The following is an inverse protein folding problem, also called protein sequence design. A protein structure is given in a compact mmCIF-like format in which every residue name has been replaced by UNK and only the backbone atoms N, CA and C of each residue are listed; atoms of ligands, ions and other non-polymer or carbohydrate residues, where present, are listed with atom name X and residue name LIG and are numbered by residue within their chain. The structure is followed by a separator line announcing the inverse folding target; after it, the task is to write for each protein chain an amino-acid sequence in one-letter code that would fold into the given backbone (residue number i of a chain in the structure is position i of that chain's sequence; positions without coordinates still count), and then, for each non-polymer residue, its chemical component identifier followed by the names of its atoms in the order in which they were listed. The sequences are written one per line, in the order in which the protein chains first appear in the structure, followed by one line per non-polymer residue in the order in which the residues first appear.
data_IF_626171571045
#
_entry.id   IF_626171571045
#
_cell.length_a   1.000
_cell.length_b   1.000
_cell.length_c   1.000
_cell.angle_alpha   90.00
_cell.angle_beta   90.00
_cell.angle_gamma   90.00
#
_symmetry.space_group_name_H-M   'P 1'
#
loop_
_entity.id
_entity.type
_entity.pdbx_description
1 polymer ?
#
# COMPACT_ATOMS: atom_id res chain seq x y z
N UNK A 1 0.94 -9.53 -19.82
CA UNK A 1 0.26 -8.59 -19.67
C UNK A 1 0.51 -7.88 -18.54
N UNK A 2 1.26 -6.45 -18.48
CA UNK A 2 1.51 -6.07 -16.96
C UNK A 2 0.29 -5.14 -16.76
N UNK A 3 -0.71 -5.54 -16.03
CA UNK A 3 -1.84 -4.27 -16.29
C UNK A 3 -1.23 -3.20 -15.34
N UNK A 4 -0.93 -1.95 -15.32
CA UNK A 4 -0.75 -0.95 -14.44
C UNK A 4 -1.86 -0.45 -13.49
N UNK A 5 -1.27 -0.89 -12.23
CA UNK A 5 -2.41 -0.75 -11.42
C UNK A 5 -3.22 -0.19 -10.91
N UNK A 6 -4.74 -0.38 -11.01
CA UNK A 6 -5.81 0.55 -10.63
C UNK A 6 -5.47 1.28 -9.04
N UNK A 7 -4.79 1.50 -8.61
CA UNK A 7 -3.90 1.98 -7.84
C UNK A 7 -3.19 3.74 -7.95
N UNK A 8 -3.04 3.85 -9.51
CA UNK A 8 -2.86 5.04 -10.13
C UNK A 8 -3.72 6.13 -10.40
N UNK A 9 -4.86 5.35 -10.68
CA UNK A 9 -6.42 6.20 -10.91
C UNK A 9 -7.17 7.20 -9.64
N UNK A 10 -7.06 6.53 -8.81
CA UNK A 10 -7.47 6.94 -7.61
C UNK A 10 -6.33 7.76 -7.00
N UNK A 11 -5.27 7.51 -7.00
CA UNK A 11 -4.23 9.06 -6.33
C UNK A 11 -4.26 10.19 -7.12
N UNK A 12 -4.41 10.00 -7.91
CA UNK A 12 -4.53 11.07 -9.52
C UNK A 12 -5.81 12.03 -9.10
N UNK A 13 -7.19 11.72 -8.58
CA UNK A 13 -8.26 12.39 -8.36
C UNK A 13 -7.77 13.22 -6.86
N UNK A 14 -7.50 12.69 -6.27
CA UNK A 14 -6.80 13.26 -4.34
C UNK A 14 -5.90 14.04 -4.47
N UNK A 15 -4.59 14.12 -5.67
CA UNK A 15 -3.45 14.51 -5.37
C UNK A 15 -3.78 16.00 -6.44
N UNK A 16 -4.75 15.68 -7.61
CA UNK A 16 -5.26 17.10 -7.76
C UNK A 16 -5.89 18.18 -6.85
N UNK A 17 -6.11 17.65 -5.83
CA UNK A 17 -7.02 18.97 -5.13
C UNK A 17 -5.84 19.54 -3.79
N UNK A 18 -4.33 18.85 -4.29
CA UNK A 18 -3.56 19.62 -3.14
C UNK A 18 -3.06 20.63 -3.96
N UNK A 19 -3.22 21.84 -2.87
CA UNK A 19 -3.17 22.88 -3.30
C UNK A 19 -1.86 23.83 -3.38
N UNK A 20 -1.12 22.75 -2.36
CA UNK A 20 0.22 23.31 -1.55
C UNK A 20 0.56 22.26 -0.30
N UNK A 21 1.37 22.84 0.58
CA UNK A 21 1.57 21.67 1.34
C UNK A 21 0.81 22.73 2.67
N UNK A 22 0.11 21.95 3.80
CA UNK A 22 -0.19 22.66 4.33
C UNK A 22 0.49 23.26 6.05
N UNK A 23 -0.01 24.38 6.15
CA UNK A 23 0.77 25.39 7.11
C UNK A 23 1.60 24.26 8.56
N UNK A 24 0.74 22.74 8.92
CA UNK A 24 1.04 21.91 10.19
C UNK A 24 2.67 21.61 9.38
N UNK A 25 3.07 21.66 8.30
CA UNK A 25 4.32 21.13 7.94
C UNK A 25 5.61 22.25 7.79
N UNK A 26 5.60 23.50 8.13
CA UNK A 26 6.39 24.35 7.94
C UNK A 26 7.72 23.95 7.60
N UNK A 27 8.51 23.22 9.17
CA UNK A 27 9.71 22.52 8.79
C UNK A 27 9.67 22.06 8.17
N UNK A 28 8.97 21.25 6.69
CA UNK A 28 9.13 20.07 6.19
C UNK A 28 9.02 20.47 4.61
N UNK A 29 8.30 21.69 4.55
CA UNK A 29 7.71 22.14 3.82
C UNK A 29 8.40 22.10 2.05
N UNK A 30 9.90 22.54 2.18
CA UNK A 30 10.40 22.07 1.10
C UNK A 30 10.50 21.17 0.61
N UNK A 31 10.67 20.14 1.51
CA UNK A 31 11.38 18.86 1.31
C UNK A 31 10.01 18.26 0.54
N UNK A 32 8.91 18.30 1.31
CA UNK A 32 7.59 17.65 0.78
C UNK A 32 7.27 18.26 -0.44
N UNK A 33 7.37 19.68 -0.47
CA UNK A 33 7.26 20.12 -1.97
C UNK A 33 8.00 19.73 -3.42
N UNK A 34 9.40 19.60 -3.24
CA UNK A 34 10.53 18.86 -3.67
C UNK A 34 10.22 17.51 -4.35
N UNK A 35 9.58 16.39 -3.16
CA UNK A 35 9.37 14.79 -3.44
C UNK A 35 8.13 14.84 -4.15
N UNK A 36 7.44 15.73 -3.55
CA UNK A 36 5.93 15.61 -4.30
C UNK A 36 6.25 16.34 -5.83
N UNK A 37 6.65 17.33 -6.16
CA UNK A 37 7.09 17.37 -7.93
C UNK A 37 7.98 16.74 -8.48
N UNK A 38 8.91 15.56 -7.86
CA UNK A 38 9.54 14.58 -8.63
C UNK A 38 8.30 13.61 -8.77
N UNK A 39 7.66 13.13 -7.49
CA UNK A 39 6.30 12.52 -7.53
C UNK A 39 5.80 12.57 -8.77
N UNK A 40 4.97 13.41 -8.91
CA UNK A 40 4.08 13.96 -10.10
C UNK A 40 4.62 13.67 -11.53
N UNK A 41 6.34 14.50 -11.48
CA UNK A 41 6.87 14.44 -12.90
C UNK A 41 7.65 13.00 -13.66
N UNK A 42 7.77 11.98 -12.18
CA UNK A 42 8.12 10.60 -12.59
C UNK A 42 6.77 10.08 -13.19
N UNK A 43 5.47 10.28 -12.38
CA UNK A 43 3.98 9.06 -13.34
C UNK A 43 4.08 9.92 -14.08
N UNK A 44 4.10 11.29 -14.57
CA UNK A 44 3.71 11.78 -16.28
C UNK A 44 5.09 11.26 -17.39
N UNK A 45 6.40 11.15 -16.97
CA UNK A 45 7.18 10.42 -17.11
C UNK A 45 6.74 9.20 -17.80
N UNK A 46 6.49 8.67 -16.74
CA UNK A 46 6.57 6.64 -16.76
C UNK A 46 5.57 6.46 -17.81
N UNK A 47 4.30 7.18 -17.50
CA UNK A 47 3.03 7.26 -18.46
C UNK A 47 3.29 7.36 -19.94
N UNK A 48 4.19 8.67 -20.39
CA UNK A 48 4.66 8.88 -21.57
C UNK A 48 5.32 7.65 -22.43
N UNK A 49 6.18 6.87 -21.55
CA UNK A 49 7.28 6.09 -21.97
C UNK A 49 6.81 5.15 -22.16
N UNK A 50 5.50 4.56 -21.40
CA UNK A 50 4.41 3.36 -21.45
C UNK A 50 3.80 3.59 -22.71
N UNK A 51 2.72 4.29 -23.28
CA UNK A 51 2.67 4.90 -24.42
C UNK A 51 3.30 4.93 -25.67
N UNK A 52 4.74 5.32 -25.33
CA UNK A 52 5.67 5.18 -26.70
C UNK A 52 6.10 3.46 -26.71
N UNK A 53 6.15 2.89 -25.37
CA UNK A 53 6.66 1.39 -25.85
C UNK A 53 5.35 0.89 -26.47
N UNK A 54 4.16 1.04 -25.79
CA UNK A 54 2.75 -0.09 -26.55
C UNK A 54 2.72 0.84 -27.80
N UNK A 55 3.04 2.03 -28.55
CA UNK A 55 2.96 2.64 -29.77
C UNK A 55 3.99 1.75 -30.75
N UNK A 56 5.08 1.48 -29.93
CA UNK A 56 6.12 1.19 -31.00
C UNK A 56 5.87 -0.79 -30.99
N UNK A 57 5.51 -1.30 -30.17
CA UNK A 57 4.43 -2.40 -29.93
C UNK A 57 3.79 -2.69 -31.16
N UNK A 58 2.46 -2.10 -30.65
CA UNK A 58 1.06 -1.91 -31.77
C UNK A 58 1.85 -1.42 -33.22
N UNK A 59 2.66 -1.18 -33.71
CA UNK A 59 3.44 -0.64 -35.00
C UNK A 59 4.33 -2.04 -35.15
N UNK A 60 4.66 -2.68 -34.61
CA UNK A 60 5.78 -3.53 -35.27
C UNK A 60 6.94 -3.10 -34.96
N UNK A 61 7.25 -2.07 -34.88
CA UNK A 61 8.67 -1.11 -35.11
C UNK A 61 10.22 -2.24 -34.51
N UNK A 62 9.39 -3.18 -33.26
CA UNK A 62 10.55 -4.30 -32.80
C UNK A 62 11.18 -4.94 -34.20
N UNK A 63 10.63 -5.38 -35.03
CA UNK A 63 10.77 -6.01 -36.07
C UNK A 63 12.02 -5.12 -37.17
N UNK A 64 12.33 -3.77 -37.00
CA UNK A 64 13.35 -3.11 -37.91
C UNK A 64 14.76 -2.49 -36.62
N UNK A 65 14.21 -2.59 -35.26
CA UNK A 65 15.65 -2.80 -34.46
C UNK A 65 15.97 -3.59 -33.49
N UNK A 66 14.81 -4.98 -33.91
CA UNK A 66 15.28 -6.26 -33.37
C UNK A 66 14.64 -5.57 -31.44
N UNK A 67 14.23 -4.69 -31.24
CA UNK A 67 13.91 -4.54 -29.62
C UNK A 67 14.62 -3.95 -28.95
N UNK A 68 15.56 -3.26 -29.86
CA UNK A 68 16.22 -2.04 -28.98
C UNK A 68 15.88 -0.90 -28.34
N UNK A 69 14.49 -0.35 -29.22
CA UNK A 69 14.06 0.46 -28.52
C UNK A 69 13.48 0.19 -27.23
N UNK A 70 12.40 -0.64 -27.30
CA UNK A 70 11.71 -1.58 -26.43
C UNK A 70 12.43 -1.53 -25.11
N UNK A 71 13.95 -2.60 -25.04
CA UNK A 71 14.43 -2.64 -24.23
C UNK A 71 15.34 -1.65 -23.17
N UNK A 72 15.17 -0.03 -24.04
CA UNK A 72 15.51 0.76 -23.82
C UNK A 72 14.56 1.58 -22.55
N UNK A 73 12.88 1.65 -23.33
CA UNK A 73 12.33 2.14 -22.79
C UNK A 73 11.80 1.26 -21.56
N UNK A 74 11.94 0.13 -21.38
CA UNK A 74 12.05 -0.69 -20.23
C UNK A 74 12.84 -0.21 -18.82
N UNK A 75 14.04 -0.36 -19.32
CA UNK A 75 15.01 0.34 -18.42
C UNK A 75 14.46 1.88 -17.99
N UNK A 76 14.15 2.58 -18.74
CA UNK A 76 14.31 3.59 -18.22
C UNK A 76 12.70 3.82 -17.56
N UNK A 77 11.83 3.02 -18.10
CA UNK A 77 10.32 3.36 -16.90
C UNK A 77 10.90 2.57 -15.73
N UNK A 78 11.57 1.65 -15.65
CA UNK A 78 12.04 0.98 -14.30
C UNK A 78 12.90 1.78 -13.28
N UNK A 79 13.53 2.45 -13.74
CA UNK A 79 15.08 3.66 -13.13
C UNK A 79 13.83 5.09 -12.49
N UNK A 80 12.80 5.61 -13.65
CA UNK A 80 11.96 6.35 -13.08
C UNK A 80 10.94 6.11 -11.90
N UNK A 81 10.47 4.34 -12.12
CA UNK A 81 10.00 3.95 -10.88
C UNK A 81 10.51 4.14 -10.00
N UNK A 82 11.65 3.75 -9.68
CA UNK A 82 12.21 3.75 -8.76
C UNK A 82 12.59 4.97 -7.91
N UNK A 83 12.74 6.27 -8.72
CA UNK A 83 12.84 7.75 -8.13
C UNK A 83 11.21 7.78 -8.02
N UNK A 84 10.28 7.44 -8.24
CA UNK A 84 8.87 8.10 -8.17
C UNK A 84 8.44 7.25 -7.11
N UNK A 85 8.72 5.96 -6.99
CA UNK A 85 8.18 5.12 -5.58
C UNK A 85 9.40 5.33 -4.23
N UNK A 86 10.13 5.69 -4.41
CA UNK A 86 11.09 6.89 -2.71
C UNK A 86 11.08 8.06 -3.07
N UNK A 87 10.16 8.74 -3.80
CA UNK A 87 9.50 10.18 -3.34
C UNK A 87 8.43 9.55 -2.42
N UNK A 88 7.47 9.16 -3.15
CA UNK A 88 6.18 8.54 -2.48
C UNK A 88 6.86 8.44 -0.63
N UNK A 89 7.78 7.52 -0.69
CA UNK A 89 8.26 6.89 0.33
C UNK A 89 8.63 7.83 1.60
N UNK A 90 9.21 9.05 0.65
CA UNK A 90 9.94 10.32 1.56
C UNK A 90 8.84 10.98 1.99
N UNK A 91 7.47 11.73 1.13
CA UNK A 91 6.03 12.40 1.61
C UNK A 91 5.98 11.54 2.71
N UNK A 92 5.00 10.54 2.79
CA UNK A 92 4.56 9.37 3.54
C UNK A 92 5.72 9.48 4.88
N UNK A 93 6.89 9.58 4.64
CA UNK A 93 7.67 9.55 6.12
C UNK A 93 7.57 10.91 6.94
N UNK A 94 7.63 11.98 6.15
CA UNK A 94 7.71 13.68 6.70
C UNK A 94 6.37 13.84 7.12
N UNK A 95 5.45 13.58 6.80
CA UNK A 95 3.97 13.83 6.95
C UNK A 95 3.61 12.84 8.21
N UNK A 96 3.43 11.42 7.90
CA UNK A 96 3.30 10.77 9.05
C UNK A 96 3.21 11.16 10.66
N UNK A 97 4.17 11.82 11.45
CA UNK A 97 4.23 12.33 12.48
C UNK A 97 3.23 13.50 13.10
N UNK A 98 2.76 14.20 12.47
CA UNK A 98 2.25 15.02 12.41
C UNK A 98 0.77 14.40 12.02
N UNK A 99 0.55 14.14 11.01
CA UNK A 99 -0.91 13.04 11.15
C UNK A 99 -1.43 12.39 12.24
N UNK A 100 -0.45 11.90 12.80
CA UNK A 100 -0.42 10.79 14.10
C UNK A 100 -0.43 11.37 15.08
N UNK A 101 0.10 12.76 15.16
CA UNK A 101 0.21 13.84 16.27
C UNK A 101 -1.62 14.13 16.47
N UNK A 102 -2.14 14.42 15.01
CA UNK A 102 -3.27 15.45 14.36
C UNK A 102 -4.54 14.18 15.07
N UNK A 103 -4.07 13.05 14.82
CA UNK A 103 -4.87 11.99 14.64
C UNK A 103 -5.42 11.97 16.14
N UNK A 104 -4.30 11.81 16.67
CA UNK A 104 -5.08 11.77 18.32
C UNK A 104 -5.60 12.81 19.33
N UNK A 105 -5.84 14.04 18.29
CA UNK A 105 -6.09 15.51 18.81
C UNK A 105 -7.76 15.01 18.52
N UNK A 106 -7.57 14.76 17.51
CA UNK A 106 -8.97 14.34 16.84
C UNK A 106 -9.54 13.86 17.18
N UNK A 107 -9.32 12.54 17.77
CA UNK A 107 -9.87 11.27 18.16
C UNK A 107 -10.14 11.13 19.91
N UNK A 108 -9.37 12.36 20.37
CA UNK A 108 -9.52 11.96 21.94
C UNK A 108 -10.59 11.91 22.39
N UNK A 109 -11.78 12.87 22.51
CA UNK A 109 -12.99 12.53 22.84
C UNK A 109 -14.56 11.91 21.98
N UNK A 110 -13.70 11.56 20.78
CA UNK A 110 -14.38 10.79 19.81
C UNK A 110 -15.08 9.03 20.22
N UNK A 111 -16.25 8.36 19.93
CA UNK A 111 -16.82 7.34 21.18
C UNK A 111 -15.91 6.51 20.30
N UNK A 112 -15.36 6.58 18.77
CA UNK A 112 -15.05 5.46 17.95
C UNK A 112 -13.49 5.20 18.04
N UNK A 113 -12.88 5.80 18.78
CA UNK A 113 -11.56 6.28 19.10
C UNK A 113 -10.71 4.82 19.33
N UNK A 114 -11.00 3.86 20.40
CA UNK A 114 -10.39 2.52 20.64
C UNK A 114 -10.50 1.73 19.20
N UNK A 115 -11.35 2.07 18.35
CA UNK A 115 -11.63 0.95 17.07
C UNK A 115 -11.00 1.45 16.05
N UNK A 116 -10.67 2.50 16.04
CA UNK A 116 -10.32 3.47 14.82
C UNK A 116 -8.44 3.10 14.97
N UNK A 117 -7.86 3.37 16.43
CA UNK A 117 -6.69 3.06 16.01
C UNK A 117 -6.33 2.15 16.81
N UNK A 118 -7.10 0.83 17.54
CA UNK A 118 -6.70 -0.32 17.36
C UNK A 118 -6.82 -1.02 15.37
N UNK A 119 -7.85 -0.68 14.95
CA UNK A 119 -7.86 -0.97 13.35
C UNK A 119 -6.55 -0.68 12.56
N UNK A 120 -6.07 0.88 12.93
CA UNK A 120 -5.08 1.17 12.45
C UNK A 120 -3.60 0.70 12.47
N UNK A 121 -3.36 0.06 13.92
CA UNK A 121 -2.94 -0.83 14.37
C UNK A 121 -2.61 -1.98 13.59
N UNK A 122 -3.86 -2.40 13.36
CA UNK A 122 -3.34 -3.82 12.37
C UNK A 122 -3.43 -3.24 10.95
N UNK A 123 -3.92 -2.04 10.48
CA UNK A 123 -3.03 -1.74 8.88
C UNK A 123 -1.59 -1.47 9.37
N UNK A 124 -1.03 -0.79 10.03
CA UNK A 124 0.38 -0.69 10.23
C UNK A 124 1.26 -2.01 10.23
N UNK A 125 0.60 -2.79 10.69
CA UNK A 125 0.85 -4.43 11.21
C UNK A 125 1.62 -5.54 9.78
N UNK A 126 -0.04 -4.81 8.77
CA UNK A 126 -0.05 -5.63 7.81
C UNK A 126 0.86 -5.15 6.56
N UNK A 127 1.36 -3.35 6.68
CA UNK A 127 2.24 -2.91 6.22
C UNK A 127 3.79 -3.16 6.18
N UNK A 128 3.88 -3.64 7.76
CA UNK A 128 4.96 -4.18 8.18
C UNK A 128 5.45 -5.66 7.29
N UNK A 129 4.38 -5.83 7.19
CA UNK A 129 4.32 -7.70 6.47
C UNK A 129 4.49 -7.65 5.07
N UNK A 130 3.87 -6.75 4.41
CA UNK A 130 4.41 -6.54 2.75
C UNK A 130 5.70 -6.04 2.81
N UNK A 131 6.15 -4.99 3.29
CA UNK A 131 7.18 -4.70 3.39
C UNK A 131 8.40 -5.91 3.63
N UNK A 132 8.24 -6.86 4.36
CA UNK A 132 8.94 -7.90 4.03
C UNK A 132 8.92 -8.94 3.28
N UNK A 133 7.80 -9.30 3.13
CA UNK A 133 7.30 -9.65 1.53
C UNK A 133 7.95 -9.32 0.53
N UNK A 134 7.98 -8.17 -0.04
CA UNK A 134 8.53 -7.17 -1.29
C UNK A 134 9.52 -7.64 -1.37
N UNK A 135 10.42 -7.34 0.34
CA UNK A 135 11.97 -7.50 0.14
C UNK A 135 12.28 -8.79 -0.72
N UNK A 136 11.98 -9.92 0.18
CA UNK A 136 12.30 -11.18 -0.26
C UNK A 136 11.76 -11.91 -1.74
N UNK A 137 10.78 -11.53 -1.96
CA UNK A 137 10.73 -11.59 -3.52
C UNK A 137 10.98 -11.18 -4.10
N UNK A 138 11.64 -9.59 -3.72
CA UNK A 138 13.22 -8.74 -4.86
C UNK A 138 14.35 -9.93 -4.75
N UNK A 139 14.29 -10.61 -3.54
CA UNK A 139 15.54 -11.41 -3.38
C UNK A 139 15.04 -12.68 -3.00
N UNK A 140 16.05 -13.61 -1.30
CA UNK A 140 16.00 -14.53 -1.40
C UNK A 140 14.70 -15.09 0.13
N UNK A 141 13.87 -15.98 -0.54
CA UNK A 141 12.61 -16.28 0.90
C UNK A 141 13.82 -16.79 1.99
N UNK A 142 13.17 -16.05 3.08
CA UNK A 142 13.81 -16.18 4.65
C UNK A 142 12.21 -16.96 5.59
N UNK A 143 11.65 -17.83 5.63
CA UNK A 143 11.30 -18.58 6.46
C UNK A 143 11.14 -18.12 8.07
N UNK A 144 12.22 -18.09 8.73
CA UNK A 144 12.31 -17.20 9.93
C UNK A 144 12.04 -16.24 10.17
N UNK A 145 11.87 -14.87 9.49
CA UNK A 145 11.58 -13.50 9.34
C UNK A 145 10.25 -13.55 8.84
N UNK A 146 9.57 -14.22 7.93
CA UNK A 146 8.46 -13.84 7.33
C UNK A 146 7.46 -14.99 8.30
N UNK A 147 7.64 -16.08 9.22
CA UNK A 147 6.97 -16.29 10.20
C UNK A 147 7.11 -15.82 11.82
N UNK A 148 8.25 -14.94 11.98
CA UNK A 148 8.22 -13.88 12.52
C UNK A 148 6.78 -13.13 12.71
N UNK A 149 6.84 -12.47 11.18
CA UNK A 149 6.12 -11.34 10.84
C UNK A 149 4.40 -11.89 11.16
N UNK A 150 4.02 -12.87 10.79
CA UNK A 150 2.92 -13.85 10.70
C UNK A 150 2.25 -14.30 12.15
N UNK A 151 3.30 -14.44 12.55
CA UNK A 151 2.90 -14.66 14.45
C UNK A 151 3.11 -13.15 15.00
N UNK A 152 3.56 -12.03 14.64
CA UNK A 152 3.07 -10.38 14.81
C UNK A 152 1.82 -10.30 14.61
N UNK A 153 1.52 -10.23 13.45
CA UNK A 153 0.26 -10.19 12.89
C UNK A 153 -0.72 -11.00 13.18
N UNK A 154 -0.77 -11.69 13.48
CA UNK A 154 -1.90 -13.03 13.94
C UNK A 154 -2.32 -12.26 15.63
N UNK A 155 -1.37 -12.22 16.04
CA UNK A 155 -1.70 -11.41 18.07
C UNK A 155 -2.14 -10.08 17.24
N UNK A 156 -2.01 -9.46 16.78
CA UNK A 156 -2.51 -8.26 16.53
C UNK A 156 -4.05 -8.40 15.33
N UNK A 157 -4.36 -9.07 15.37
CA UNK A 157 -5.62 -9.82 14.18
C UNK A 157 -6.58 -10.53 15.48
N UNK A 158 -5.78 -11.08 16.32
CA UNK A 158 -6.85 -12.04 17.20
C UNK A 158 -7.21 -10.58 18.22
N UNK A 159 -6.57 -9.83 19.05
CA UNK A 159 -6.25 -8.91 19.89
C UNK A 159 -7.81 -7.73 19.22
N UNK A 160 -7.61 -7.37 17.92
CA UNK A 160 -8.52 -6.49 17.22
C UNK A 160 -9.60 -7.12 17.26
N UNK A 161 -9.83 -8.18 16.97
CA UNK A 161 -10.86 -8.96 16.36
C UNK A 161 -12.03 -9.49 18.22
N UNK A 162 -10.88 -9.44 19.15
CA UNK A 162 -11.53 -9.51 20.77
C UNK A 162 -12.28 -8.53 21.08
N UNK A 163 -12.29 -7.30 20.27
CA UNK A 163 -13.06 -5.94 21.09
C UNK A 163 -14.25 -5.88 20.25
N UNK A 164 -15.16 -6.03 21.46
CA UNK A 164 -16.82 -5.81 21.24
C UNK A 164 -16.90 -4.40 20.72
N UNK A 165 -17.62 -3.87 20.00
CA UNK A 165 -17.76 -2.95 19.18
C UNK A 165 -19.38 -2.39 20.07
N UNK A 166 -19.35 -1.70 21.04
CA UNK A 166 -19.94 -0.97 22.19
C UNK A 166 -20.46 -0.09 21.97
N UNK A 167 -20.35 1.03 20.92
CA UNK A 167 -20.23 2.02 20.70
C UNK A 167 -22.17 2.28 20.27
N UNK A 168 -22.55 3.20 21.17
CA UNK A 168 -24.13 3.32 21.64
C UNK A 168 -24.91 4.21 20.63
N UNK A 169 -23.95 5.29 20.07
CA UNK A 169 -24.76 6.34 19.45
C UNK A 169 -25.21 5.86 17.92
N UNK A 170 -26.43 6.15 17.36
CA UNK A 170 -26.90 6.07 16.89
C UNK A 170 -26.69 5.84 14.77
N UNK A 171 -26.01 6.89 15.26
CA UNK A 171 -24.98 7.18 14.18
C UNK A 171 -24.07 6.58 13.69
N UNK A 172 -23.96 5.38 14.66
CA UNK A 172 -22.67 4.92 14.61
C UNK A 172 -23.19 2.95 14.83
N UNK A 173 -24.30 2.99 14.25
CA UNK A 173 -24.83 2.13 14.26
C UNK A 173 -24.33 0.81 13.48
N UNK A 174 -24.19 0.81 12.20
CA UNK A 174 -23.81 0.47 10.66
C UNK A 174 -21.72 0.53 11.09
N UNK A 175 -21.14 1.01 11.86
CA UNK A 175 -19.96 0.60 12.27
C UNK A 175 -19.57 -0.49 12.36
N UNK A 176 -20.74 -1.03 13.83
CA UNK A 176 -20.14 -2.61 14.32
C UNK A 176 -19.48 -3.22 12.65
N UNK A 177 -20.61 -3.82 11.59
CA UNK A 177 -20.55 -4.24 10.98
C UNK A 177 -19.18 -4.16 9.71
N UNK A 178 -19.04 -3.00 9.73
CA UNK A 178 -17.85 -2.22 9.23
C UNK A 178 -16.46 -2.98 9.69
N UNK A 179 -16.20 -2.68 11.67
CA UNK A 179 -15.71 -2.88 11.98
C UNK A 179 -15.04 -4.55 11.88
N UNK A 180 -16.27 -5.65 12.14
CA UNK A 180 -16.18 -6.54 11.75
C UNK A 180 -15.73 -7.31 10.61
N UNK A 181 -16.13 -6.43 9.59
CA UNK A 181 -15.78 -6.68 8.50
C UNK A 181 -14.22 -6.21 7.91
N UNK A 182 -13.46 -5.37 9.22
CA UNK A 182 -12.02 -5.59 8.90
C UNK A 182 -11.52 -6.73 9.42
N UNK A 183 -12.03 -7.13 10.48
CA UNK A 183 -11.46 -8.00 10.92
C UNK A 183 -11.58 -9.33 10.40
N UNK A 184 -12.46 -9.50 10.04
CA UNK A 184 -12.61 -10.51 8.94
C UNK A 184 -12.02 -10.65 7.43
N UNK A 185 -11.73 -9.44 7.03
CA UNK A 185 -10.73 -10.02 5.84
C UNK A 185 -9.30 -9.58 6.48
N UNK A 186 -8.88 -9.27 7.75
CA UNK A 186 -7.54 -9.65 7.94
C UNK A 186 -7.22 -10.84 8.37
N UNK A 187 -8.20 -11.20 8.72
CA UNK A 187 -8.32 -13.34 9.02
C UNK A 187 -8.03 -13.92 7.88
N UNK A 188 -9.13 -13.67 6.71
CA UNK A 188 -8.67 -13.90 5.40
C UNK A 188 -7.11 -13.56 4.37
N UNK A 189 -6.91 -12.58 5.31
CA UNK A 189 -5.22 -12.54 5.02
C UNK A 189 -4.49 -13.37 5.20
N UNK A 190 -4.54 -13.25 6.60
CA UNK A 190 -3.64 -14.31 7.80
C UNK A 190 -3.60 -15.99 7.06
N UNK A 191 -5.00 -16.78 6.76
CA UNK A 191 -4.97 -17.70 5.79
C UNK A 191 -4.36 -17.49 4.70
N UNK A 192 -4.31 -17.09 4.07
CA UNK A 192 -3.48 -16.54 2.45
C UNK A 192 -2.18 -16.73 2.60
N UNK A 193 -1.42 -15.67 4.12
CA UNK A 193 -0.20 -15.61 4.49
C UNK A 193 0.23 -16.86 5.21
N UNK A 194 -0.20 -17.83 5.28
CA UNK A 194 -0.02 -19.13 5.78
C UNK A 194 0.15 -20.28 4.44
N UNK A 195 -0.46 -19.89 3.66
CA UNK A 195 -0.26 -20.60 2.62
C UNK A 195 0.83 -20.48 1.19
N UNK A 196 0.98 -18.89 1.48
CA UNK A 196 2.36 -18.55 1.17
C UNK A 196 3.63 -19.33 1.18
N UNK A 197 3.67 -18.89 2.94
CA UNK A 197 5.12 -19.51 3.95
C UNK A 197 5.08 -20.81 3.40
N UNK A 198 4.01 -21.81 3.30
CA UNK A 198 4.14 -22.67 2.98
C UNK A 198 4.35 -23.31 1.77
N UNK A 199 3.84 -22.62 0.51
CA UNK A 199 4.60 -22.67 -0.92
C UNK A 199 5.81 -22.00 -1.02
N UNK A 200 5.94 -20.62 -0.37
CA UNK A 200 7.55 -20.53 -0.62
C UNK A 200 8.70 -21.75 0.14
N UNK A 201 8.59 -22.18 1.21
CA UNK A 201 9.20 -23.06 1.81
C UNK A 201 9.51 -24.07 0.96
N UNK A 202 8.87 -24.51 0.17
CA UNK A 202 9.52 -25.85 -0.95
C UNK A 202 9.92 -25.49 -2.13
N UNK A 203 9.93 -24.09 -2.62
CA UNK A 203 10.82 -23.71 -3.25
C UNK A 203 11.89 -23.02 -3.18
N UNK A 204 11.92 -22.18 -1.82
CA UNK A 204 12.94 -21.35 -1.70
C UNK A 204 12.79 -19.83 -2.08
N UNK A 205 11.81 -19.76 -2.67
CA UNK A 205 11.33 -18.48 -3.41
C UNK A 205 9.56 -17.80 -3.11
N UNK A 206 9.62 -17.14 -3.46
CA UNK A 206 7.93 -16.54 -3.13
C UNK A 206 7.37 -16.39 -4.60
N UNK A 207 6.52 -17.25 -4.93
CA UNK A 207 5.69 -17.57 -6.18
C UNK A 207 4.88 -16.26 -6.58
N UNK A 208 4.87 -15.84 -7.95
CA UNK A 208 4.42 -14.97 -8.05
C UNK A 208 2.79 -15.03 -7.70
N UNK A 209 2.15 -15.79 -7.87
CA UNK A 209 0.65 -16.08 -7.57
C UNK A 209 0.26 -15.68 -6.25
N UNK A 210 1.21 -16.15 -5.56
CA UNK A 210 0.68 -15.79 -3.93
C UNK A 210 1.42 -14.42 -3.46
N UNK A 211 2.16 -13.97 -3.84
CA UNK A 211 2.45 -12.41 -3.82
C UNK A 211 0.99 -11.25 -4.36
N UNK A 212 0.66 -11.53 -5.89
CA UNK A 212 -0.79 -11.06 -6.17
C UNK A 212 -1.77 -11.16 -5.41
N UNK A 213 -2.09 -12.54 -4.81
CA UNK A 213 -3.21 -12.67 -3.73
C UNK A 213 -2.85 -12.04 -2.84
N UNK A 214 -1.43 -11.83 -1.96
CA UNK A 214 -1.48 -11.03 -1.13
C UNK A 214 -1.56 -9.49 -1.38
N UNK A 215 -1.00 -8.99 -2.22
CA UNK A 215 -1.34 -7.56 -2.71
C UNK A 215 -2.98 -7.50 -3.01
N UNK A 216 -3.52 -7.98 -3.59
CA UNK A 216 -5.07 -7.91 -3.23
C UNK A 216 -5.77 -8.24 -2.06
N UNK A 217 -5.43 -9.33 -0.86
CA UNK A 217 -6.22 -9.00 0.18
C UNK A 217 -5.85 -8.02 1.08
N UNK A 218 -4.59 -7.15 1.01
CA UNK A 218 -4.30 -6.68 1.60
C UNK A 218 -5.18 -5.30 0.97
N UNK A 219 -5.67 -4.91 0.27
CA UNK A 219 -6.35 -4.43 -0.80
C UNK A 219 -7.75 -4.52 -0.15
N UNK A 220 -8.17 -5.65 0.42
CA UNK A 220 -9.86 -6.02 0.64
C UNK A 220 -9.73 -5.23 2.52
N UNK A 221 -8.51 -5.54 2.87
CA UNK A 221 -8.60 -4.72 4.34
C UNK A 221 -8.81 -3.17 4.08
N UNK A 222 -7.74 -2.93 3.33
CA UNK A 222 -7.65 -1.59 3.45
C UNK A 222 -8.61 -0.87 3.09
N UNK A 223 -9.58 -1.26 2.00
CA UNK A 223 -10.87 -0.91 1.52
C UNK A 223 -12.25 -0.88 3.14
N UNK A 224 -11.87 -2.26 3.71
CA UNK A 224 -12.56 -2.42 4.74
C UNK A 224 -12.43 -1.36 5.65
N UNK A 225 -11.37 -0.81 5.93
CA UNK A 225 -10.52 -0.11 7.05
C UNK A 225 -11.22 1.36 6.32
N UNK A 226 -10.73 1.70 5.04
CA UNK A 226 -11.32 3.07 4.44
C UNK A 226 -12.68 2.97 4.85
N UNK A 227 -13.81 2.17 4.63
CA UNK A 227 -14.91 1.94 5.01
C UNK A 227 -15.56 2.17 6.34
N UNK A 228 -14.63 1.93 7.41
CA UNK A 228 -14.70 1.82 8.52
C UNK A 228 -14.63 3.26 9.40
N UNK A 229 -13.94 3.94 9.08
CA UNK A 229 -12.89 5.30 9.34
C UNK A 229 -13.92 6.90 8.57
N UNK A 230 -14.47 6.18 7.54
CA UNK A 230 -15.02 7.22 6.85
C UNK A 230 -16.19 7.81 7.76
#
# INVERSE_FOLDING_TARGET
MYSMPIVISSMDYSLSKIKGVPSGFENDKKIIETDFNTYKTKRESIEKKYEDLKSYITSEDYKDDKGVKAEALQKDIIAEAQVFFTAGENILTKIKPATDAAEEVILKDHPMKEFIVSSKGLMNSMDSVMDVLNKQYAGSFNEAEVQKKYDEFEKVVADNSKKVFNVKEQQYAYKKTQFESVNQKASDFLDKFRKLIRNSKSTGKIPDSNIQEMDSAYESVLNSYNSFVK
#
